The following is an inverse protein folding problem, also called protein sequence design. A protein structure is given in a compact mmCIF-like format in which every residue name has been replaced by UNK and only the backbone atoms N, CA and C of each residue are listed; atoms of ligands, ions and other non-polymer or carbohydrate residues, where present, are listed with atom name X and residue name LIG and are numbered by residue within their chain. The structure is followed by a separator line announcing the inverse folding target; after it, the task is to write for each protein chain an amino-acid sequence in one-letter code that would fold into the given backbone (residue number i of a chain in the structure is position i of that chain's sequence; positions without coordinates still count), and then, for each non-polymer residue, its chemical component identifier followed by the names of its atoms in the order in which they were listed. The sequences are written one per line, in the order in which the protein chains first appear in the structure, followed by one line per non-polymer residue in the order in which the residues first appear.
data_IF_771004243453
#
_entry.id   IF_771004243453
#
_cell.length_a   1.000
_cell.length_b   1.000
_cell.length_c   1.000
_cell.angle_alpha   90.00
_cell.angle_beta   90.00
_cell.angle_gamma   90.00
#
_symmetry.space_group_name_H-M   'P 1'
#
loop_
_entity.id
_entity.type
_entity.pdbx_description
1 polymer ?
#
# COMPACT_ATOMS: atom_id res chain seq x y z
N UNK A 1 -31.51 -17.56 -1.76
CA UNK A 1 -30.13 -18.13 -1.15
C UNK A 1 -29.82 -17.26 0.00
N UNK A 2 -29.40 -17.46 1.00
CA UNK A 2 -28.91 -16.53 2.45
C UNK A 2 -27.68 -17.41 2.91
N UNK A 3 -27.10 -16.68 2.92
CA UNK A 3 -25.58 -16.90 3.75
C UNK A 3 -25.69 -17.23 5.01
N UNK A 4 -25.28 -18.37 5.78
CA UNK A 4 -25.31 -18.58 6.92
C UNK A 4 -23.99 -18.75 7.83
N UNK A 5 -23.48 -18.79 9.05
CA UNK A 5 -22.46 -18.85 9.91
C UNK A 5 -21.88 -20.95 9.31
N UNK A 6 -22.68 -21.71 9.21
CA UNK A 6 -22.17 -23.13 9.01
C UNK A 6 -21.58 -22.89 7.30
N UNK A 7 -21.68 -22.13 6.84
CA UNK A 7 -21.09 -21.63 5.10
C UNK A 7 -19.68 -21.12 5.57
N UNK A 8 -19.16 -20.36 6.70
CA UNK A 8 -18.05 -20.14 6.81
C UNK A 8 -16.72 -21.26 6.90
N UNK A 9 -16.01 -21.18 6.41
CA UNK A 9 -14.84 -22.20 6.26
C UNK A 9 -13.50 -21.14 6.72
N UNK A 10 -12.85 -21.90 7.98
CA UNK A 10 -11.32 -21.44 8.31
C UNK A 10 -10.75 -20.88 6.99
N UNK A 11 -10.19 -19.23 6.98
CA UNK A 11 -9.00 -18.70 6.42
C UNK A 11 -7.77 -18.25 6.52
N UNK A 12 -7.27 -17.37 5.37
CA UNK A 12 -5.92 -16.88 6.03
C UNK A 12 -6.36 -15.12 6.79
N UNK A 13 -5.59 -15.04 7.08
CA UNK A 13 -5.55 -13.52 8.20
C UNK A 13 -4.76 -12.72 7.48
N UNK A 14 -4.32 -11.23 6.66
CA UNK A 14 -3.94 -10.41 6.13
C UNK A 14 -3.59 -9.57 7.24
N UNK A 15 -2.28 -8.34 7.33
CA UNK A 15 -2.23 -6.95 7.63
C UNK A 15 -2.25 -6.01 6.44
N UNK A 16 -3.05 -4.39 6.54
CA UNK A 16 -2.38 -3.90 5.22
C UNK A 16 -1.74 -2.54 6.13
N UNK A 17 -0.55 -2.32 5.26
CA UNK A 17 0.52 -1.47 5.31
C UNK A 17 -0.66 -0.26 5.28
N UNK A 18 -1.67 0.37 6.21
CA UNK A 18 -2.12 1.40 6.17
C UNK A 18 -1.90 2.69 6.96
N UNK A 19 -1.82 3.25 6.39
CA UNK A 19 -1.41 4.87 7.06
C UNK A 19 -2.76 5.57 7.42
N UNK A 20 -2.80 6.53 8.50
CA UNK A 20 -3.60 7.13 9.19
C UNK A 20 -2.99 8.87 9.48
N UNK A 21 -3.68 9.74 8.87
CA UNK A 21 -3.38 10.92 9.03
C UNK A 21 -3.37 11.67 10.64
N UNK A 22 -3.21 12.44 10.95
CA UNK A 22 -2.90 12.96 12.31
C UNK A 22 -4.72 13.64 12.90
N UNK A 23 -5.84 13.27 11.92
CA UNK A 23 -7.21 13.78 12.49
C UNK A 23 -7.32 12.48 12.59
N UNK A 24 -6.70 11.12 12.07
CA UNK A 24 -7.34 9.98 12.67
C UNK A 24 -8.35 9.82 11.27
N UNK A 25 -8.26 10.17 9.92
CA UNK A 25 -8.25 9.90 8.55
C UNK A 25 -7.89 8.60 7.62
N UNK A 26 -8.37 7.39 7.70
CA UNK A 26 -7.25 6.70 6.45
C UNK A 26 -7.29 7.43 5.42
N UNK A 27 -5.92 7.18 4.90
CA UNK A 27 -5.16 7.84 3.47
C UNK A 27 -5.51 6.39 2.44
N UNK A 28 -5.79 6.87 1.54
CA UNK A 28 -6.35 6.19 0.63
C UNK A 28 -5.60 6.29 -0.42
N UNK A 29 -4.32 7.30 -0.62
CA UNK A 29 -3.53 7.33 -1.32
C UNK A 29 -2.34 6.90 -1.35
N UNK A 30 -1.46 6.30 -1.63
CA UNK A 30 0.32 6.14 -1.84
C UNK A 30 1.14 7.14 -0.70
N UNK A 31 1.38 6.85 0.32
CA UNK A 31 2.14 7.89 0.69
C UNK A 31 3.99 7.43 0.91
N UNK A 32 4.85 7.56 0.63
CA UNK A 32 6.12 7.78 0.34
C UNK A 32 7.19 8.65 1.39
N UNK A 33 8.07 8.11 1.94
CA UNK A 33 8.98 8.95 2.29
C UNK A 33 10.70 8.85 1.91
N UNK A 34 11.11 9.90 2.01
CA UNK A 34 12.19 10.01 1.14
C UNK A 34 14.15 10.65 2.11
N UNK A 35 14.82 9.62 1.82
CA UNK A 35 15.84 9.66 2.89
C UNK A 35 17.27 9.48 1.60
N UNK A 36 18.22 10.17 1.95
CA UNK A 36 19.42 10.04 1.55
C UNK A 36 19.41 8.44 0.78
N UNK A 37 19.46 8.05 -0.29
CA UNK A 37 19.63 6.69 -0.84
C UNK A 37 18.71 5.82 -0.58
N UNK A 38 17.43 6.12 -0.37
CA UNK A 38 16.23 5.75 0.02
C UNK A 38 14.78 5.91 -0.29
N UNK A 39 14.34 5.36 -0.89
CA UNK A 39 12.61 5.56 -0.73
C UNK A 39 11.39 4.77 -0.04
N UNK A 40 11.04 5.21 1.19
CA UNK A 40 10.22 4.31 2.20
C UNK A 40 8.96 4.43 1.41
N UNK A 41 8.10 3.49 1.17
CA UNK A 41 6.67 3.04 0.85
C UNK A 41 5.88 2.53 2.32
N UNK A 42 4.82 3.62 3.05
CA UNK A 42 4.73 3.59 4.33
C UNK A 42 3.43 3.47 3.83
N UNK A 43 2.63 4.02 2.96
CA UNK A 43 1.11 3.52 2.23
C UNK A 43 0.96 3.19 1.28
N UNK A 44 0.04 2.01 0.73
CA UNK A 44 -0.53 1.22 -0.29
C UNK A 44 -1.68 1.45 -0.67
N UNK A 45 -2.47 1.83 -1.37
CA UNK A 45 -3.76 1.68 -1.35
C UNK A 45 -3.94 0.36 -2.30
N UNK A 46 -5.47 -0.18 -1.77
CA UNK A 46 -6.45 -1.07 -2.33
C UNK A 46 -6.56 -1.22 -4.05
N UNK A 47 -6.47 -2.21 -4.78
CA UNK A 47 -5.56 -3.59 -4.66
C UNK A 47 -3.98 -3.52 -5.24
N UNK A 48 -3.27 -3.11 -4.08
CA UNK A 48 -2.11 -3.02 -4.22
C UNK A 48 -1.14 -4.30 -4.97
N UNK A 49 -2.01 -5.07 -5.26
CA UNK A 49 -1.58 -6.31 -5.93
C UNK A 49 -1.88 -6.23 -7.22
N UNK A 50 -2.62 -6.14 -7.47
CA UNK A 50 -3.41 -5.91 -8.76
C UNK A 50 -2.58 -5.14 -9.49
N UNK A 51 -2.03 -3.83 -8.99
CA UNK A 51 -1.55 -2.51 -9.72
C UNK A 51 -0.08 -2.86 -9.45
N UNK A 52 0.29 -3.84 -8.86
CA UNK A 52 1.62 -4.10 -8.52
C UNK A 52 2.90 -3.17 -9.39
N UNK A 53 2.58 -3.60 -11.04
CA UNK A 53 3.58 -3.25 -11.90
C UNK A 53 4.07 -1.78 -11.38
N UNK A 54 2.54 -0.89 -11.93
CA UNK A 54 2.41 0.45 -12.53
C UNK A 54 2.85 1.22 -10.87
N UNK A 55 2.73 0.41 -9.99
CA UNK A 55 3.38 0.93 -8.47
C UNK A 55 4.64 0.77 -8.46
N UNK A 56 5.62 -0.50 -8.88
CA UNK A 56 7.04 -0.58 -8.46
C UNK A 56 7.10 0.49 -9.78
N UNK A 57 6.82 1.02 -10.93
CA UNK A 57 7.37 1.71 -12.19
C UNK A 57 7.65 3.31 -11.35
N UNK A 58 6.39 3.44 -10.58
CA UNK A 58 6.23 4.69 -9.85
C UNK A 58 7.19 5.28 -8.76
N UNK A 59 7.82 3.71 -8.22
CA UNK A 59 8.42 3.73 -7.18
C UNK A 59 10.13 3.83 -7.89
N UNK A 60 10.28 3.40 -8.75
CA UNK A 60 11.52 3.11 -9.57
C UNK A 60 12.01 4.53 -10.10
N UNK A 61 10.83 5.11 -10.45
CA UNK A 61 10.76 6.76 -11.16
C UNK A 61 11.37 7.56 -10.05
N UNK A 62 10.44 7.65 -8.69
CA UNK A 62 11.16 8.04 -7.70
C UNK A 62 12.26 8.04 -7.18
N UNK A 63 13.07 6.74 -7.26
CA UNK A 63 14.56 6.28 -7.08
C UNK A 63 15.09 7.21 -7.61
N UNK A 64 14.81 7.14 -9.09
CA UNK A 64 15.78 7.81 -10.26
C UNK A 64 16.10 9.30 -10.18
N UNK A 65 14.95 9.95 -9.98
CA UNK A 65 14.85 11.28 -9.49
C UNK A 65 15.84 11.46 -8.77
N UNK A 66 15.92 10.86 -7.27
CA UNK A 66 17.20 11.32 -6.50
C UNK A 66 18.64 10.57 -7.01
N UNK A 67 18.91 10.38 -7.60
CA UNK A 67 20.14 9.98 -8.26
C UNK A 67 19.98 10.98 -9.11
N UNK A 68 19.63 11.56 -9.88
CA UNK A 68 20.06 12.71 -10.94
C UNK A 68 20.03 14.40 -10.21
N UNK A 69 19.93 13.86 -8.61
CA UNK A 69 19.70 15.57 -8.15
C UNK A 69 20.83 15.84 -7.01
#
# INVERSE_FOLDING_TARGET
PEVSHQDLVPSGSGVRAQAMDARGELINDFVWSQSPGAVHVINAPSPAATAALVIGKEIATQVQNQLVS
#
